data_IF_902908092245
#
_entry.id   IF_902908092245
#
_cell.length_a   1.000
_cell.length_b   1.000
_cell.length_c   1.000
_cell.angle_alpha   90.00
_cell.angle_beta   90.00
_cell.angle_gamma   90.00
#
_symmetry.space_group_name_H-M   'P 1'
#
loop_
_entity.id
_entity.type
_entity.pdbx_description
1 polymer ?
#
# COMPACT_ATOMS: atom_id res chain seq x y z
N UNK A 1 -9.54 6.75 5.97
CA UNK A 1 -8.95 6.22 4.46
C UNK A 1 -9.71 5.64 3.63
N UNK A 2 -10.94 5.98 3.14
CA UNK A 2 -11.10 5.28 2.12
C UNK A 2 -10.41 5.54 0.90
N UNK A 3 -10.03 4.42 0.29
CA UNK A 3 -9.14 4.58 -1.45
C UNK A 3 -11.13 5.73 -1.92
N UNK A 4 -10.61 6.42 -2.96
CA UNK A 4 -11.44 6.87 -3.91
C UNK A 4 -12.68 5.53 -4.58
N UNK A 5 -13.89 6.17 -4.31
CA UNK A 5 -14.91 5.44 -5.02
C UNK A 5 -14.15 5.01 -6.76
N UNK A 6 -14.33 3.44 -6.87
CA UNK A 6 -14.08 3.25 -7.91
C UNK A 6 -12.31 2.49 -7.93
N UNK A 7 -11.60 3.43 -7.07
CA UNK A 7 -10.20 2.59 -7.10
C UNK A 7 -9.61 1.46 -6.70
N UNK A 8 -10.88 0.32 -6.51
CA UNK A 8 -10.11 -1.52 -6.56
C UNK A 8 -10.22 -1.57 -7.88
N UNK A 9 -11.24 -1.38 -8.53
CA UNK A 9 -11.29 -1.43 -10.31
C UNK A 9 -9.88 -0.67 -10.52
N UNK A 10 -9.64 0.48 -10.64
CA UNK A 10 -8.54 1.08 -11.48
C UNK A 10 -6.74 0.52 -10.71
N UNK A 11 -6.87 0.08 -9.48
CA UNK A 11 -5.70 -0.81 -9.12
C UNK A 11 -5.84 -1.89 -9.57
N UNK A 12 -6.53 -2.91 -9.61
CA UNK A 12 -6.76 -4.03 -10.48
C UNK A 12 -6.39 -3.43 -11.29
N UNK A 13 -6.99 -3.10 -12.50
CA UNK A 13 -6.51 -2.60 -14.01
C UNK A 13 -5.13 -2.32 -14.11
N UNK A 14 -4.33 -1.86 -13.49
CA UNK A 14 -3.47 -1.43 -13.74
C UNK A 14 -2.43 -2.39 -13.42
N UNK A 15 -2.41 -3.48 -11.97
CA UNK A 15 -2.04 -4.52 -12.06
C UNK A 15 -1.93 -6.17 -13.02
N UNK A 16 -3.28 -5.78 -13.80
CA UNK A 16 -3.66 -6.55 -14.98
C UNK A 16 -2.69 -5.95 -16.06
N UNK A 17 -2.24 -4.85 -16.21
CA UNK A 17 -1.35 -4.22 -17.29
C UNK A 17 -0.25 -4.61 -16.84
N UNK A 18 0.47 -4.53 -15.79
CA UNK A 18 1.58 -5.07 -15.28
C UNK A 18 1.87 -6.58 -15.47
N UNK A 19 0.70 -7.26 -14.94
CA UNK A 19 0.97 -8.76 -15.35
C UNK A 19 1.05 -8.76 -16.99
N UNK A 20 0.52 -8.62 -18.09
CA UNK A 20 0.45 -8.33 -19.43
C UNK A 20 1.90 -7.83 -19.89
N UNK A 21 2.75 -7.53 -18.86
CA UNK A 21 3.70 -6.66 -19.79
C UNK A 21 3.41 -5.34 -19.94
N UNK A 22 2.48 -4.69 -19.76
CA UNK A 22 1.67 -3.50 -20.50
C UNK A 22 2.32 -2.49 -19.85
N UNK A 23 2.04 -1.14 -19.95
CA UNK A 23 2.36 -0.09 -19.43
C UNK A 23 1.12 0.61 -18.33
N UNK A 24 1.69 -0.15 -17.42
CA UNK A 24 0.41 0.64 -16.63
C UNK A 24 0.49 2.48 -16.65
N UNK A 25 -0.53 3.31 -15.71
CA UNK A 25 -0.26 4.77 -15.81
C UNK A 25 -0.10 4.75 -14.24
N UNK A 26 0.33 5.87 -13.83
CA UNK A 26 0.30 6.43 -12.16
C UNK A 26 -1.08 7.01 -12.15
N UNK A 27 -1.99 6.47 -11.30
CA UNK A 27 -3.06 6.93 -10.89
C UNK A 27 -3.66 7.39 -9.56
N UNK A 28 -4.07 8.21 -8.81
CA UNK A 28 -4.63 8.67 -7.85
C UNK A 28 -5.56 7.52 -7.32
N UNK A 29 -5.50 7.06 -5.89
CA UNK A 29 -6.18 5.76 -5.37
C UNK A 29 -7.04 6.50 -3.76
N UNK A 30 -6.40 7.29 -3.21
CA UNK A 30 -6.95 7.91 -1.82
C UNK A 30 -5.95 8.87 -1.61
N UNK A 31 -6.40 9.12 -0.33
CA UNK A 31 -6.10 10.59 0.66
C UNK A 31 -5.82 10.16 1.87
N UNK A 32 -4.67 9.99 2.49
CA UNK A 32 -4.65 10.01 3.89
C UNK A 32 -5.65 11.10 4.89
N UNK A 33 -5.81 10.20 5.86
CA UNK A 33 -6.66 11.50 6.77
C UNK A 33 -6.07 12.31 7.10
N UNK A 34 -6.62 13.52 7.57
CA UNK A 34 -5.83 14.17 8.84
C UNK A 34 -5.23 14.01 9.69
N UNK A 35 -5.33 12.76 10.43
CA UNK A 35 -4.42 12.08 11.80
C UNK A 35 -3.42 11.40 10.88
N UNK A 36 -3.48 10.65 10.14
CA UNK A 36 -2.58 10.01 9.60
C UNK A 36 -1.31 10.49 8.56
N UNK A 37 -1.88 12.35 8.19
CA UNK A 37 -0.82 12.79 7.40
C UNK A 37 -0.53 13.90 8.51
N UNK A 38 -0.73 13.56 9.40
CA UNK A 38 -0.32 15.06 10.52
C UNK A 38 0.39 14.32 11.18
N UNK A 39 0.79 12.75 11.77
CA UNK A 39 1.27 11.77 12.58
C UNK A 39 2.27 11.64 11.37
N UNK A 40 2.36 11.06 10.21
CA UNK A 40 2.98 10.88 9.26
C UNK A 40 3.93 12.42 9.41
N UNK A 41 3.76 13.20 8.54
CA UNK A 41 4.89 14.77 8.68
C UNK A 41 5.17 14.70 10.39
N UNK A 42 4.74 14.48 11.36
CA UNK A 42 5.23 14.81 12.80
C UNK A 42 6.85 13.99 12.94
N UNK A 43 6.37 12.56 12.63
CA UNK A 43 7.55 11.83 12.28
C UNK A 43 8.82 11.76 11.28
N UNK A 44 7.99 12.34 10.17
CA UNK A 44 8.74 12.93 9.40
C UNK A 44 9.57 14.26 9.97
N UNK A 45 9.25 15.19 10.24
CA UNK A 45 9.59 16.64 11.09
C UNK A 45 10.98 15.59 12.17
N UNK A 46 10.56 14.75 12.83
CA UNK A 46 11.36 14.09 13.64
C UNK A 46 12.77 13.59 13.97
N UNK A 47 12.75 12.82 12.43
CA UNK A 47 13.65 12.66 11.65
C UNK A 47 14.69 13.26 10.39
N UNK A 48 14.42 15.08 10.09
CA UNK A 48 14.81 15.91 9.87
C UNK A 48 14.36 15.29 7.89
N UNK A 49 13.13 15.04 7.57
CA UNK A 49 12.61 14.62 6.33
C UNK A 49 11.53 15.73 5.69
N UNK A 50 11.46 16.20 4.84
CA UNK A 50 10.74 17.28 4.38
C UNK A 50 9.63 16.83 4.40
N UNK A 51 8.82 17.79 4.43
CA UNK A 51 6.79 17.02 4.75
C UNK A 51 6.36 16.71 3.78
N UNK A 52 5.06 15.63 3.83
CA UNK A 52 4.41 15.69 3.08
C UNK A 52 3.50 16.67 2.18
N UNK A 53 3.74 17.29 1.56
CA UNK A 53 2.43 18.52 1.27
C UNK A 53 0.85 17.69 0.85
N UNK A 54 0.76 17.19 0.30
CA UNK A 54 -0.72 16.40 -0.45
C UNK A 54 -0.71 15.29 0.12
N UNK A 55 -2.04 14.88 0.80
CA UNK A 55 -2.04 14.00 1.64
C UNK A 55 -2.65 12.53 0.57
N UNK A 56 -2.76 12.83 -0.83
CA UNK A 56 -3.14 11.89 -2.16
C UNK A 56 -2.04 10.93 -2.35
N UNK A 57 -2.84 9.93 -2.63
CA UNK A 57 -1.71 8.53 -2.52
C UNK A 57 -1.84 8.11 -4.05
N UNK A 58 -0.12 8.36 -4.79
CA UNK A 58 -0.26 7.37 -6.22
C UNK A 58 -0.51 6.03 -6.08
N UNK A 59 -0.71 5.56 -7.11
CA UNK A 59 -0.04 4.14 -7.27
C UNK A 59 -0.12 3.75 -8.79
N UNK A 60 1.39 3.16 -8.88
CA UNK A 60 2.15 2.33 -10.10
C UNK A 60 2.23 0.61 -10.12
N UNK A 61 2.29 0.85 -8.94
CA UNK A 61 2.16 -0.89 -8.78
C UNK A 61 3.14 -1.50 -9.41
N UNK A 62 4.12 -1.30 -9.80
CA UNK A 62 5.30 -2.71 -10.49
C UNK A 62 5.39 -3.15 -9.75
N UNK A 63 6.54 -2.53 -9.03
CA UNK A 63 7.27 -2.67 -7.67
C UNK A 63 6.46 -3.79 -6.60
N UNK A 64 5.53 -3.32 -6.33
CA UNK A 64 4.33 -4.10 -5.15
C UNK A 64 3.55 -5.26 -6.12
N UNK A 65 3.36 -4.74 -7.51
CA UNK A 65 3.21 -6.65 -8.31
C UNK A 65 3.86 -7.46 -8.34
N UNK A 66 5.31 -7.32 -8.69
CA UNK A 66 7.12 -7.88 -8.86
C UNK A 66 6.77 -8.53 -7.82
N UNK A 67 7.17 -7.92 -6.71
CA UNK A 67 6.99 -8.57 -5.37
C UNK A 67 6.24 -9.73 -4.23
N UNK A 68 4.97 -8.99 -4.92
CA UNK A 68 3.64 -10.27 -4.24
C UNK A 68 3.24 -10.89 -5.19
N UNK A 69 3.74 -10.94 -6.76
CA UNK A 69 3.48 -12.42 -7.23
C UNK A 69 4.35 -13.01 -6.61
N UNK A 70 5.91 -12.59 -7.00
CA UNK A 70 6.95 -13.59 -6.63
C UNK A 70 6.52 -14.53 -5.57
N UNK A 71 5.74 -14.34 -4.40
CA UNK A 71 5.29 -14.58 -3.45
C UNK A 71 4.23 -15.27 -3.16
N UNK A 72 3.53 -15.58 -4.65
CA UNK A 72 2.33 -16.22 -5.13
C UNK A 72 1.07 -15.60 -4.99
N UNK A 73 1.19 -14.52 -4.92
CA UNK A 73 -0.18 -13.94 -4.61
C UNK A 73 -1.04 -13.36 -5.58
N UNK A 74 -2.53 -13.65 -5.81
CA UNK A 74 -3.27 -13.07 -6.59
C UNK A 74 -3.12 -11.61 -6.56
N UNK A 75 -3.93 -11.20 -8.13
CA UNK A 75 -4.13 -9.35 -8.00
C UNK A 75 -5.09 -9.42 -7.59
N UNK A 76 -6.27 -10.11 -6.74
CA UNK A 76 -7.21 -9.56 -5.85
C UNK A 76 -6.95 -9.95 -4.61
N UNK A 77 -5.56 -10.74 -4.27
CA UNK A 77 -4.75 -10.46 -2.78
C UNK A 77 -4.03 -9.49 -2.68
N UNK A 78 -3.92 -8.92 -3.88
CA UNK A 78 -2.83 -7.21 -3.81
C UNK A 78 -4.08 -6.40 -3.49
N UNK A 79 -5.23 -6.21 -4.10
CA UNK A 79 -6.12 -5.48 -4.34
C UNK A 79 -6.70 -5.47 -2.57
N UNK A 80 -6.86 -6.49 -2.46
CA UNK A 80 -7.14 -6.63 -0.40
C UNK A 80 -5.92 -6.43 0.45
N UNK A 81 -5.01 -6.86 -0.04
CA UNK A 81 -3.72 -6.10 0.80
C UNK A 81 -3.76 -4.59 1.09
N UNK A 82 -3.44 -4.15 -0.52
CA UNK A 82 -4.28 -2.53 -0.62
C UNK A 82 -5.28 -2.02 0.46
N UNK A 83 -6.69 -2.33 -0.45
CA UNK A 83 -7.85 -1.61 0.67
C UNK A 83 -7.68 -1.70 2.45
N UNK A 84 -7.08 -2.77 2.85
CA UNK A 84 -6.46 -2.85 4.06
C UNK A 84 -5.87 -2.02 4.90
N UNK A 85 -4.18 -2.05 4.10
CA UNK A 85 -3.01 -1.09 4.61
C UNK A 85 -3.52 -0.24 4.83
N UNK A 86 -4.60 0.47 3.51
CA UNK A 86 -4.80 2.13 3.52
C UNK A 86 -6.12 2.10 4.20
N UNK A 87 -6.67 1.21 4.88
CA UNK A 87 -7.73 1.68 5.89
C UNK A 87 -8.14 3.25 6.66
N UNK A 88 -8.97 3.23 6.86
CA UNK A 88 -9.08 4.22 7.86
C UNK A 88 -8.78 3.92 9.06
N UNK A 89 -8.32 2.89 9.57
CA UNK A 89 -8.44 2.33 11.27
C UNK A 89 -6.26 2.10 10.85
N UNK A 90 -5.70 2.18 9.30
CA UNK A 90 -4.45 1.75 9.40
C UNK A 90 -4.06 3.49 10.36
N UNK A 91 -2.14 3.19 11.36
CA UNK A 91 -1.87 3.65 12.11
C UNK A 91 -0.68 3.47 11.10
N UNK A 92 0.37 5.40 11.57
CA UNK A 92 1.52 5.32 10.89
C UNK A 92 2.27 4.53 12.08
N UNK A 93 3.27 3.77 11.45
CA UNK A 93 4.38 2.72 11.83
C UNK A 93 5.21 3.66 12.18
N UNK A 94 5.58 3.41 13.91
CA UNK A 94 6.28 4.39 14.76
C UNK A 94 7.89 4.02 14.09
N UNK A 95 8.29 4.47 12.61
CA UNK A 95 9.76 3.82 12.34
C UNK A 95 11.04 5.25 11.72
N UNK A 96 11.94 5.02 11.98
CA UNK A 96 12.76 5.72 11.14
C UNK A 96 12.89 5.36 10.02
N UNK A 97 13.06 4.10 9.78
CA UNK A 97 13.05 3.26 8.32
C UNK A 97 12.57 3.73 7.23
N UNK A 98 11.06 3.86 7.33
CA UNK A 98 10.03 4.20 6.39
C UNK A 98 9.41 4.86 6.74
N UNK A 99 8.33 5.40 5.44
CA UNK A 99 6.99 5.76 5.73
C UNK A 99 5.71 4.75 5.52
N UNK A 100 5.32 4.69 6.35
CA UNK A 100 4.03 3.26 6.34
C UNK A 100 3.33 3.33 7.13
N UNK A 101 2.04 2.96 6.81
CA UNK A 101 0.78 2.86 7.80
C UNK A 101 0.72 1.51 7.76
N UNK A 102 0.11 0.99 9.10
CA UNK A 102 -0.39 -0.19 9.54
C UNK A 102 -1.68 -0.16 9.83
N UNK A 103 -2.54 -1.44 9.18
CA UNK A 103 -3.96 -1.79 9.44
C UNK A 103 -3.68 -2.46 11.04
N UNK A 104 -4.39 -1.91 11.97
CA UNK A 104 -3.86 -3.17 13.50
C UNK A 104 -5.09 -4.13 13.82
N UNK A 105 -5.57 -3.74 12.94
CA UNK A 105 -7.25 -5.14 12.67
C UNK A 105 -6.67 -6.02 11.64
N UNK A 106 -6.46 -7.08 12.33
CA UNK A 106 -5.72 -8.22 11.60
C UNK A 106 -7.27 -8.56 10.54
N UNK A 107 -6.62 -9.09 9.35
CA UNK A 107 -7.29 -9.30 7.73
C UNK A 107 -7.37 -11.04 7.98
N UNK A 108 -8.18 -11.64 8.03
CA UNK A 108 -8.18 -13.35 7.50
C UNK A 108 -7.60 -13.34 5.68
N UNK A 109 -6.11 -13.95 5.66
CA UNK A 109 -6.39 -13.69 4.18
C UNK A 109 -6.39 -14.62 3.05
N UNK A 110 -7.23 -15.79 4.06
CA UNK A 110 -7.68 -17.39 3.01
C UNK A 110 -6.62 -18.13 2.97
N UNK A 111 -5.65 -18.04 3.41
CA UNK A 111 -3.94 -18.66 3.66
C UNK A 111 -4.30 -19.71 4.60
N UNK A 112 -5.11 -19.15 5.44
CA UNK A 112 -5.22 -19.53 7.16
C UNK A 112 -4.03 -18.49 8.40
N UNK A 113 -3.65 -17.54 7.53
CA UNK A 113 -3.64 -16.73 8.06
C UNK A 113 -4.03 -15.44 8.89
N UNK A 114 -3.77 -14.69 9.50
CA UNK A 114 -4.52 -13.70 10.05
C UNK A 114 -3.16 -12.28 10.22
N UNK A 115 -3.48 -11.46 9.13
CA UNK A 115 -2.61 -10.76 8.66
C UNK A 115 -2.57 -9.09 9.01
N UNK A 116 -1.76 -8.05 9.74
CA UNK A 116 -2.13 -6.97 9.70
C UNK A 116 -1.16 -6.19 8.23
N UNK A 117 -1.69 -6.13 7.33
CA UNK A 117 -1.26 -5.06 6.39
C UNK A 117 -0.96 -3.60 6.48
N UNK A 118 0.69 -3.59 5.66
CA UNK A 118 1.73 -2.40 5.85
C UNK A 118 1.27 -1.89 4.50
N UNK A 119 1.12 -0.65 4.40
CA UNK A 119 1.06 0.30 3.04
C UNK A 119 2.66 1.32 3.29
N UNK A 120 3.91 0.39 2.56
CA UNK A 120 4.71 1.39 2.39
C UNK A 120 4.57 2.42 1.49
N UNK A 121 5.14 3.58 1.35
CA UNK A 121 4.58 4.71 1.29
C UNK A 121 5.92 5.40 0.81
N UNK A 122 6.29 5.33 -0.64
CA UNK A 122 7.65 6.68 -1.14
C UNK A 122 7.33 7.92 -1.51
N UNK A 123 8.42 9.00 -0.52
CA UNK A 123 8.03 9.99 -0.89
C UNK A 123 8.76 11.04 -1.59
N UNK A 124 9.35 10.37 -2.32
CA UNK A 124 10.96 11.52 -3.12
C UNK A 124 10.39 11.60 -4.92
N UNK A 125 10.35 10.29 -5.26
CA UNK A 125 9.86 10.35 -6.68
C UNK A 125 8.27 11.07 -7.02
N UNK A 126 7.31 11.23 -6.23
CA UNK A 126 6.15 12.17 -6.58
C UNK A 126 5.37 12.94 -5.88
N UNK A 127 6.68 13.77 -5.67
CA UNK A 127 6.13 14.96 -4.59
C UNK A 127 5.56 16.07 -5.57
N UNK A 128 4.45 16.72 -5.39
CA UNK A 128 4.35 17.23 -3.53
C UNK A 128 3.35 15.37 -2.43
N UNK A 129 3.36 14.62 -3.67
CA UNK A 129 2.70 13.30 -3.09
C UNK A 129 3.14 12.36 -2.70
N UNK A 130 2.13 11.03 -2.45
CA UNK A 130 3.03 10.18 -2.11
C UNK A 130 2.59 8.76 -2.79
N UNK A 131 3.58 7.93 -3.01
CA UNK A 131 3.25 7.04 -4.35
C UNK A 131 3.10 5.36 -2.67
N UNK A 132 2.32 4.98 -3.27
CA UNK A 132 1.90 3.40 -2.53
C UNK A 132 3.39 2.84 -3.53
N UNK A 133 4.10 2.39 -2.63
CA UNK A 133 5.28 1.51 -3.17
C UNK A 133 5.08 -0.20 -3.03
N UNK A 134 4.89 -0.61 -2.07
CA UNK A 134 4.13 -2.04 -1.63
C UNK A 134 3.60 -1.86 -0.66
N UNK A 135 2.81 -3.14 -0.28
CA UNK A 135 2.28 -3.55 0.73
C UNK A 135 3.01 -4.95 1.04
N UNK A 136 3.21 -4.63 2.84
CA UNK A 136 3.23 -6.13 3.48
C UNK A 136 2.25 -6.44 4.61
N UNK A 137 1.84 -7.96 4.22
CA UNK A 137 1.24 -8.67 5.24
C UNK A 137 2.13 -9.28 6.56
N UNK A 138 1.61 -8.04 7.27
CA UNK A 138 2.58 -8.75 8.21
C UNK A 138 1.98 -10.09 9.12
N UNK A 139 2.72 -11.22 9.86
CA UNK A 139 1.97 -12.75 10.05
C UNK A 139 1.68 -13.73 9.09
N UNK A 140 1.94 -13.02 7.86
CA UNK A 140 2.20 -14.30 6.65
C UNK A 140 3.25 -14.62 6.69
N UNK A 141 2.79 -16.73 7.23
CA UNK A 141 3.65 -17.76 7.71
C UNK A 141 3.27 -18.86 7.04
N UNK A 142 2.01 -18.73 6.15
CA UNK A 142 1.28 -19.61 5.23
C UNK A 142 1.05 -19.12 3.73
N UNK A 143 1.97 -18.75 2.84
CA UNK A 143 1.61 -18.32 1.32
C UNK A 143 1.04 -19.10 0.87
N UNK A 144 0.53 -18.30 -0.47
CA UNK A 144 -0.33 -18.68 -1.49
C UNK A 144 0.68 -19.91 -2.26
N UNK A 145 0.13 -21.14 -2.55
CA UNK A 145 1.07 -21.87 -3.34
C UNK A 145 1.02 -22.00 -4.65
N UNK A 146 2.10 -21.49 -5.60
CA UNK A 146 2.32 -21.19 -6.57
C UNK A 146 1.60 -22.58 -7.24
N UNK A 147 0.35 -22.79 -7.97
CA UNK A 147 0.05 -23.76 -9.23
C UNK A 147 1.40 -24.13 -9.93
N UNK A 148 2.11 -24.77 -10.04
CA UNK A 148 3.37 -25.30 -10.91
C UNK A 148 2.80 -25.20 -12.52
#
# INVERSE_FOLDING_TARGET
MPLYDGSHSLIRSNLMLIARGERAKVIAIGKLTALQHDVLNAQRISADLPRLLDPEILFLGRHLFSSRHADGYSIEDMVEQIASALSAQAEVVPTKKMSALCNPRPRDDGYGNRVNDVAVLELSARKPKAELFSTIPRGDWVKPRQCP
#
